data_IF_512593951459
#
_entry.id   IF_512593951459
#
_cell.length_a   1.000
_cell.length_b   1.000
_cell.length_c   1.000
_cell.angle_alpha   90.00
_cell.angle_beta   90.00
_cell.angle_gamma   90.00
#
_symmetry.space_group_name_H-M   'P 1'
#
loop_
_entity.id
_entity.type
_entity.pdbx_description
1 polymer ?
#
# COMPACT_ATOMS: atom_id res chain seq x y z
N UNK A 1 25.90 -6.12 8.00
CA UNK A 1 24.54 -4.73 8.03
C UNK A 1 25.29 -3.40 9.07
N UNK A 2 26.02 -2.06 8.18
CA UNK A 2 26.80 -1.34 8.70
C UNK A 2 25.60 -0.95 9.68
N UNK A 3 26.50 -0.43 11.24
CA UNK A 3 25.53 0.62 12.14
C UNK A 3 24.86 1.22 11.70
N UNK A 4 25.30 2.45 10.88
CA UNK A 4 24.49 3.32 10.33
C UNK A 4 23.04 3.32 9.67
N UNK A 5 22.91 1.87 8.78
CA UNK A 5 21.84 1.70 8.43
C UNK A 5 20.91 0.85 9.30
N UNK A 6 21.57 0.22 10.16
CA UNK A 6 20.05 -0.27 10.97
C UNK A 6 19.61 0.48 12.11
N UNK A 7 20.42 2.19 12.35
CA UNK A 7 20.01 2.75 13.44
C UNK A 7 18.96 3.72 12.67
N UNK A 8 19.36 3.91 11.08
CA UNK A 8 18.41 4.27 9.91
C UNK A 8 17.02 3.51 9.91
N UNK A 9 16.78 2.12 10.30
CA UNK A 9 16.04 1.57 9.80
C UNK A 9 14.81 1.55 11.51
N UNK A 10 15.84 1.56 12.29
CA UNK A 10 14.67 2.27 13.77
C UNK A 10 14.02 3.30 14.04
N UNK A 11 14.81 4.37 13.07
CA UNK A 11 13.88 5.82 12.95
C UNK A 11 13.02 5.46 12.14
N UNK A 12 13.17 4.73 11.35
CA UNK A 12 11.62 4.41 10.32
C UNK A 12 10.98 3.95 10.87
N UNK A 13 10.28 2.79 11.59
CA UNK A 13 9.87 2.10 12.34
C UNK A 13 9.12 3.35 13.62
N UNK A 14 9.90 4.20 14.62
CA UNK A 14 9.41 5.18 15.07
C UNK A 14 8.21 5.63 14.47
N UNK A 15 8.90 6.33 13.06
CA UNK A 15 7.76 6.92 12.28
C UNK A 15 6.52 6.21 12.06
N UNK A 16 6.86 5.15 11.71
CA UNK A 16 5.26 4.52 11.76
C UNK A 16 4.58 3.91 12.74
N UNK A 17 5.14 3.59 13.88
CA UNK A 17 4.66 3.80 15.26
C UNK A 17 3.97 5.34 15.52
N UNK A 18 4.45 6.26 15.47
CA UNK A 18 3.72 7.13 15.63
C UNK A 18 2.63 7.30 15.17
N UNK A 19 2.73 7.01 13.80
CA UNK A 19 1.80 7.08 12.73
C UNK A 19 0.18 6.31 13.35
N UNK A 20 0.52 4.80 13.43
CA UNK A 20 -0.31 3.99 14.03
C UNK A 20 -0.85 4.43 15.56
N UNK A 21 0.00 4.48 16.41
CA UNK A 21 -0.87 5.66 17.55
C UNK A 21 -1.67 6.78 16.89
N UNK A 22 -1.50 7.61 16.41
CA UNK A 22 -1.96 8.86 16.02
C UNK A 22 -3.67 8.50 15.39
N UNK A 23 -3.54 7.03 14.47
CA UNK A 23 -4.73 6.28 14.34
C UNK A 23 -5.65 6.06 14.71
N UNK A 24 -5.23 4.92 15.71
CA UNK A 24 -5.84 4.65 16.73
C UNK A 24 -6.33 5.28 17.61
N UNK A 25 -6.12 6.74 18.32
CA UNK A 25 -6.45 7.65 19.15
C UNK A 25 -7.56 8.61 18.32
N UNK A 26 -6.93 8.68 17.28
CA UNK A 26 -8.18 9.63 16.10
C UNK A 26 -9.16 8.91 15.70
N UNK A 27 -9.27 7.72 15.82
CA UNK A 27 -10.11 6.74 14.75
C UNK A 27 -11.23 6.64 16.47
N UNK A 28 -11.03 6.42 17.44
CA UNK A 28 -11.68 6.31 18.61
C UNK A 28 -12.34 7.75 19.29
N UNK A 29 -11.73 8.98 18.49
CA UNK A 29 -11.98 10.39 19.36
C UNK A 29 -13.11 10.33 18.32
N UNK A 30 -12.88 10.43 17.08
CA UNK A 30 -13.56 11.12 15.85
C UNK A 30 -15.27 10.13 16.19
N UNK A 31 -14.87 8.75 16.02
CA UNK A 31 -16.23 8.13 16.16
C UNK A 31 -16.98 8.10 17.28
N UNK A 32 -16.51 8.25 18.21
CA UNK A 32 -16.94 8.63 19.49
C UNK A 32 -17.70 9.97 19.99
N UNK A 33 -17.54 10.76 19.32
CA UNK A 33 -17.78 12.00 19.38
C UNK A 33 -18.39 12.22 18.32
N UNK A 34 -18.52 11.88 17.31
CA UNK A 34 -18.91 11.95 16.04
C UNK A 34 -20.77 11.31 16.31
N UNK A 35 -20.43 10.64 17.07
CA UNK A 35 -21.42 9.58 17.23
C UNK A 35 -22.58 10.03 18.28
N UNK A 36 -21.49 10.61 18.84
CA UNK A 36 -22.51 11.89 20.17
C UNK A 36 -22.98 12.92 19.69
N UNK A 37 -22.01 13.77 18.85
CA UNK A 37 -22.80 14.99 18.63
C UNK A 37 -23.40 15.19 16.85
N UNK A 38 -24.08 13.51 16.63
CA UNK A 38 -24.41 13.45 15.58
C UNK A 38 -24.03 13.89 14.21
N UNK A 39 -22.61 13.98 14.27
CA UNK A 39 -22.05 14.30 12.95
C UNK A 39 -21.66 12.83 12.25
N UNK A 40 -22.51 12.49 10.98
CA UNK A 40 -22.12 11.30 9.86
C UNK A 40 -20.85 11.17 9.22
N UNK A 41 -20.08 12.98 9.04
CA UNK A 41 -18.83 13.33 8.42
C UNK A 41 -17.72 12.98 9.01
N UNK A 42 -18.02 13.64 11.07
CA UNK A 42 -17.03 13.03 11.62
C UNK A 42 -16.99 11.48 12.33
N UNK A 43 -17.74 10.83 12.06
CA UNK A 43 -18.12 9.06 12.56
C UNK A 43 -17.49 8.35 11.17
N UNK A 44 -17.85 8.86 9.60
CA UNK A 44 -17.03 8.72 8.49
C UNK A 44 -15.53 8.90 8.57
N UNK A 45 -14.82 9.90 9.04
CA UNK A 45 -13.47 10.52 9.27
C UNK A 45 -13.27 9.34 10.42
N UNK A 46 -13.53 9.10 11.18
CA UNK A 46 -13.39 8.39 11.84
C UNK A 46 -12.77 6.84 11.92
N UNK A 47 -13.93 6.15 11.07
CA UNK A 47 -13.77 4.81 10.48
C UNK A 47 -12.84 4.94 9.24
N UNK A 48 -12.53 5.82 8.68
CA UNK A 48 -11.45 6.18 7.58
C UNK A 48 -10.55 5.58 8.31
N UNK A 49 -10.06 6.21 9.39
CA UNK A 49 -8.51 6.33 10.20
C UNK A 49 -8.73 4.68 10.66
N UNK A 50 -9.83 3.78 11.07
CA UNK A 50 -9.86 3.09 11.32
C UNK A 50 -9.17 1.90 10.31
N UNK A 51 -9.76 2.34 9.15
CA UNK A 51 -9.58 1.52 7.91
C UNK A 51 -7.85 1.39 7.78
N UNK A 52 -7.21 2.62 7.65
CA UNK A 52 -5.66 2.75 7.98
C UNK A 52 -4.69 1.94 8.68
N UNK A 53 -5.94 1.43 10.29
CA UNK A 53 -5.37 0.43 11.16
C UNK A 53 -5.05 -1.29 10.50
N UNK A 54 -6.23 -1.09 9.89
CA UNK A 54 -6.59 -2.62 9.36
C UNK A 54 -5.31 -2.92 8.36
N UNK A 55 -5.44 -1.43 7.09
CA UNK A 55 -4.37 -1.87 6.27
C UNK A 55 -2.85 -2.29 6.75
N UNK A 56 -2.34 -1.19 7.67
CA UNK A 56 -1.46 -1.35 8.46
C UNK A 56 -1.08 -2.32 9.15
N UNK A 57 -1.91 -3.10 9.70
CA UNK A 57 -1.74 -4.09 10.38
C UNK A 57 -1.57 -5.58 9.23
N UNK A 58 -2.49 -5.23 8.63
CA UNK A 58 -2.26 -6.67 7.08
C UNK A 58 -1.30 -6.77 6.92
N UNK A 59 -0.65 -5.37 6.19
CA UNK A 59 0.79 -5.59 5.54
C UNK A 59 1.89 -6.02 7.10
N UNK A 60 1.87 -5.92 8.12
CA UNK A 60 2.53 -6.20 9.39
C UNK A 60 2.58 -7.53 9.61
N UNK A 61 1.29 -8.32 9.15
CA UNK A 61 0.50 -9.40 9.52
C UNK A 61 1.66 -10.43 8.43
N UNK A 62 1.10 -10.06 7.36
CA UNK A 62 1.86 -10.49 5.71
C UNK A 62 3.24 -10.52 5.87
N UNK A 63 3.98 -9.52 6.26
CA UNK A 63 5.42 -9.08 5.93
C UNK A 63 6.39 -10.59 7.28
N UNK A 64 5.20 -9.97 8.21
CA UNK A 64 5.74 -11.37 9.49
C UNK A 64 5.86 -13.06 9.12
N UNK A 65 4.70 -12.88 8.50
CA UNK A 65 4.20 -14.57 8.07
C UNK A 65 5.58 -14.67 6.36
N UNK A 66 5.09 -13.90 5.52
CA UNK A 66 6.02 -13.92 4.32
C UNK A 66 7.82 -14.08 4.76
N UNK A 67 8.43 -13.93 6.20
CA UNK A 67 9.84 -13.86 6.16
C UNK A 67 9.98 -15.83 6.76
N UNK A 68 8.23 -16.57 6.87
CA UNK A 68 9.10 -17.87 7.11
C UNK A 68 9.74 -18.59 5.67
N UNK A 69 10.87 -19.40 6.22
CA UNK A 69 11.57 -19.61 5.22
C UNK A 69 11.00 -20.78 4.73
N UNK A 70 10.73 -21.39 3.06
CA UNK A 70 10.37 -22.58 2.38
C UNK A 70 10.61 -23.80 3.39
N UNK A 71 8.92 -24.32 3.44
CA UNK A 71 9.01 -25.60 4.30
C UNK A 71 8.26 -26.63 3.16
N UNK A 72 7.85 -28.08 3.76
CA UNK A 72 7.77 -29.20 3.03
C UNK A 72 6.46 -28.87 2.28
N UNK A 73 5.39 -27.73 2.71
CA UNK A 73 4.28 -27.20 2.18
C UNK A 73 4.53 -26.31 1.31
N UNK A 74 5.36 -25.70 1.47
CA UNK A 74 5.44 -24.08 0.62
C UNK A 74 7.31 -24.06 0.14
N UNK A 75 7.15 -24.89 -0.80
CA UNK A 75 8.60 -24.97 -1.36
C UNK A 75 9.04 -23.83 -1.89
N UNK A 76 8.32 -22.72 -2.14
CA UNK A 76 8.86 -21.67 -2.78
C UNK A 76 9.17 -20.54 -1.64
N UNK A 77 8.34 -20.57 -0.44
CA UNK A 77 8.80 -19.93 1.08
C UNK A 77 6.52 -19.41 0.75
N UNK A 78 6.90 -18.36 1.80
CA UNK A 78 5.61 -17.88 2.34
C UNK A 78 5.48 -16.37 1.71
N UNK A 79 6.26 -16.00 0.82
CA UNK A 79 6.40 -14.36 0.22
C UNK A 79 5.30 -13.75 -0.21
N UNK A 80 4.45 -14.64 -0.51
CA UNK A 80 3.09 -14.58 -1.31
C UNK A 80 1.67 -13.78 -0.27
N UNK A 81 2.13 -14.43 1.45
CA UNK A 81 1.22 -14.35 2.38
C UNK A 81 1.08 -12.75 2.52
N UNK A 82 1.87 -11.93 2.24
CA UNK A 82 1.76 -10.44 2.54
C UNK A 82 0.82 -9.91 1.82
N UNK A 83 0.14 -10.36 -0.20
CA UNK A 83 -0.59 -10.00 -0.98
C UNK A 83 -1.74 -10.80 -0.71
N UNK A 84 -2.22 -11.65 0.20
CA UNK A 84 -3.27 -11.98 0.74
C UNK A 84 -3.93 -11.44 1.91
N UNK A 85 -2.89 -10.94 2.75
CA UNK A 85 -3.28 -10.21 3.58
C UNK A 85 -3.64 -8.55 3.34
N UNK A 86 -2.90 -8.40 2.42
CA UNK A 86 -3.56 -7.35 1.82
C UNK A 86 -5.11 -7.23 1.21
N UNK A 87 -5.33 -8.46 0.75
CA UNK A 87 -6.65 -8.70 -0.05
C UNK A 87 -7.40 -8.71 0.67
N UNK A 88 -7.05 -9.66 1.71
CA UNK A 88 -8.17 -9.64 3.10
C UNK A 88 -8.47 -8.02 3.76
N UNK A 89 -7.51 -7.14 4.13
CA UNK A 89 -7.72 -5.93 4.39
C UNK A 89 -9.09 -5.51 3.27
N UNK A 90 -8.30 -5.08 2.26
CA UNK A 90 -8.71 -4.71 1.28
C UNK A 90 -10.78 -5.33 1.16
N UNK A 91 -11.07 -6.01 1.72
CA UNK A 91 -12.74 -6.85 1.96
C UNK A 91 -12.95 -5.97 3.03
N UNK A 92 -12.35 -6.26 3.88
CA UNK A 92 -12.89 -5.17 5.33
C UNK A 92 -12.95 -3.81 5.06
N UNK A 93 -12.35 -3.12 4.78
CA UNK A 93 -11.82 -1.98 3.93
C UNK A 93 -13.05 -1.55 2.87
N UNK A 94 -13.83 -2.58 1.92
CA UNK A 94 -15.10 -2.37 1.52
C UNK A 94 -16.45 -2.54 2.03
N UNK A 95 -15.88 -3.60 3.05
CA UNK A 95 -17.21 -3.64 3.85
C UNK A 95 -17.53 -2.48 4.63
N UNK A 96 -16.48 -1.48 5.50
CA UNK A 96 -16.64 -0.87 5.99
C UNK A 96 -17.06 1.14 5.19
N UNK A 97 -16.52 0.64 4.35
CA UNK A 97 -16.70 2.14 2.76
C UNK A 97 -17.89 1.73 2.74
N UNK A 98 -18.66 0.66 2.61
CA UNK A 98 -19.95 0.60 1.72
C UNK A 98 -21.03 0.82 3.53
N UNK A 99 -20.44 0.21 4.04
CA UNK A 99 -21.73 0.80 5.49
C UNK A 99 -21.75 2.31 6.03
N UNK A 100 -20.46 3.04 5.75
CA UNK A 100 -20.45 4.62 5.51
C UNK A 100 -21.01 5.26 4.83
N UNK A 101 -21.28 4.67 3.40
CA UNK A 101 -21.77 4.83 2.54
C UNK A 101 -23.87 4.66 2.61
N UNK A 102 -23.97 3.39 3.15
CA UNK A 102 -25.30 3.50 3.42
C UNK A 102 -25.73 4.23 4.76
N UNK A 103 -25.14 4.55 5.83
CA UNK A 103 -25.52 5.31 6.93
C UNK A 103 -25.90 6.37 6.29
N UNK A 104 -24.57 7.18 5.53
CA UNK A 104 -24.64 8.45 4.95
C UNK A 104 -25.77 8.78 4.56
N UNK A 105 -26.08 7.72 3.36
CA UNK A 105 -27.61 7.79 2.49
C UNK A 105 -28.76 8.06 3.24
N UNK A 106 -28.88 7.19 3.90
CA UNK A 106 -29.86 7.06 4.93
C UNK A 106 -30.18 8.14 5.72
N UNK A 107 -29.13 8.88 6.31
CA UNK A 107 -29.24 9.96 7.12
C UNK A 107 -30.01 11.01 6.01
N UNK A 108 -28.90 11.05 4.61
CA UNK A 108 -30.03 11.85 3.55
C UNK A 108 -31.83 11.62 3.59
N UNK A 109 -32.00 10.52 3.30
CA UNK A 109 -33.48 10.14 3.29
C UNK A 109 -34.23 10.31 4.71
N UNK A 110 -33.48 9.90 5.32
CA UNK A 110 -34.60 10.22 7.35
C UNK A 110 -34.68 12.01 7.48
N UNK A 111 -34.20 12.49 6.54
CA UNK A 111 -34.41 13.91 6.55
C UNK A 111 -33.84 14.93 8.00
N UNK A 112 -32.59 14.33 8.37
CA UNK A 112 -32.11 14.96 9.61
C UNK A 112 -31.92 16.79 9.23
N UNK A 113 -33.00 17.10 10.04
CA UNK A 113 -32.76 18.81 9.99
C UNK A 113 -31.71 19.32 10.97
N UNK A 114 -31.20 18.09 11.96
CA UNK A 114 -30.05 18.94 13.02
C UNK A 114 -28.86 18.81 12.37
N UNK A 115 -28.13 20.52 12.54
CA UNK A 115 -27.21 20.68 12.54
C UNK A 115 -26.39 19.91 14.22
N UNK A 116 -25.05 18.67 13.58
CA UNK A 116 -24.28 18.09 14.40
C UNK A 116 -23.85 18.96 15.60
N UNK A 117 -23.29 18.75 16.62
CA UNK A 117 -22.88 19.65 17.45
C UNK A 117 -21.69 20.25 17.29
N UNK A 118 -21.23 21.77 17.16
CA UNK A 118 -20.21 22.23 16.92
C UNK A 118 -19.01 21.52 17.45
N UNK A 119 -19.09 20.77 18.52
CA UNK A 119 -18.04 20.13 19.24
C UNK A 119 -17.40 19.44 18.50
N UNK A 120 -18.25 18.72 17.32
CA UNK A 120 -17.57 17.70 16.46
C UNK A 120 -16.72 18.38 15.53
N UNK A 121 -16.94 19.86 15.30
CA UNK A 121 -16.07 20.42 14.33
C UNK A 121 -14.46 20.82 14.83
N UNK A 122 -14.59 21.00 16.07
CA UNK A 122 -13.42 21.41 16.85
C UNK A 122 -12.84 20.35 16.98
N UNK A 123 -13.30 19.18 17.22
CA UNK A 123 -12.45 17.71 16.84
C UNK A 123 -12.04 17.28 15.60
N UNK A 124 -12.68 17.91 14.72
CA UNK A 124 -12.42 17.39 13.46
C UNK A 124 -10.72 18.69 13.04
N UNK A 125 -10.80 19.71 13.53
CA UNK A 125 -10.02 20.58 13.42
C UNK A 125 -8.50 20.14 14.39
N UNK A 126 -8.82 19.67 15.65
CA UNK A 126 -7.89 19.09 16.31
C UNK A 126 -7.05 18.34 16.03
N UNK A 127 -7.83 16.74 15.31
CA UNK A 127 -7.75 15.63 14.35
C UNK A 127 -6.45 16.18 13.27
N UNK A 128 -7.16 17.13 11.82
CA UNK A 128 -6.10 17.75 11.14
C UNK A 128 -5.19 18.06 11.38
N UNK A 129 -5.19 19.11 12.67
CA UNK A 129 -3.82 19.37 13.10
C UNK A 129 -2.69 18.05 13.58
N UNK A 130 -3.34 17.60 14.27
CA UNK A 130 -2.60 15.95 15.02
C UNK A 130 -1.76 15.33 13.63
N UNK A 131 -2.78 15.35 12.48
CA UNK A 131 -2.16 14.63 11.09
C UNK A 131 -1.06 14.96 10.46
N UNK A 132 -1.40 16.46 10.27
CA UNK A 132 -0.54 17.55 10.44
C UNK A 132 0.68 17.21 10.58
N UNK A 133 0.79 17.30 12.01
CA UNK A 133 1.75 17.44 12.67
C UNK A 133 2.70 16.11 12.46
N UNK A 134 2.09 14.81 12.45
CA UNK A 134 2.57 13.72 12.25
C UNK A 134 3.27 13.76 10.80
N UNK A 135 2.68 14.12 9.86
CA UNK A 135 3.08 14.10 8.26
C UNK A 135 4.22 15.06 8.46
N UNK A 136 4.36 16.18 9.26
CA UNK A 136 5.71 16.80 9.32
C UNK A 136 7.14 16.24 9.70
N UNK A 137 6.46 15.65 10.86
CA UNK A 137 7.70 14.81 11.61
C UNK A 137 8.20 13.50 10.89
N UNK A 138 7.27 12.98 10.16
CA UNK A 138 7.68 11.77 9.39
C UNK A 138 7.98 12.19 7.98
N UNK A 139 7.80 13.10 7.28
CA UNK A 139 8.75 13.28 5.90
C UNK A 139 10.19 14.03 6.46
N UNK A 140 10.16 15.16 7.38
CA UNK A 140 11.46 15.76 7.84
C UNK A 140 12.14 13.93 8.67
N UNK A 141 11.62 12.90 9.21
CA UNK A 141 12.73 11.78 9.12
C UNK A 141 13.04 11.23 7.90
N UNK A 142 12.11 10.80 6.93
CA UNK A 142 11.95 9.63 5.85
C UNK A 142 13.17 10.75 4.64
N UNK A 143 13.17 12.19 4.67
CA UNK A 143 14.38 12.69 3.96
C UNK A 143 15.37 12.65 4.79
N UNK A 144 15.46 12.72 5.93
CA UNK A 144 17.04 12.62 6.84
C UNK A 144 17.51 11.24 6.51
N UNK A 145 16.26 10.04 6.44
CA UNK A 145 16.76 8.55 6.66
C UNK A 145 16.92 8.14 4.98
N UNK A 146 16.43 9.05 3.96
CA UNK A 146 16.21 8.92 2.13
C UNK A 146 15.53 7.43 2.37
N UNK A 147 14.17 7.56 3.04
CA UNK A 147 13.17 6.54 2.88
C UNK A 147 12.21 6.75 2.25
N UNK A 148 11.81 6.22 0.93
CA UNK A 148 10.56 5.91 0.39
C UNK A 148 9.52 5.68 1.12
N UNK A 149 9.38 4.82 1.54
CA UNK A 149 8.17 3.55 2.48
C UNK A 149 7.55 4.94 3.69
N UNK A 150 8.71 5.48 4.16
CA UNK A 150 8.43 6.88 5.33
C UNK A 150 7.95 7.62 4.87
N UNK A 151 8.22 8.11 3.31
CA UNK A 151 7.95 9.39 2.74
C UNK A 151 5.87 9.12 1.90
N UNK A 152 5.99 8.02 1.50
CA UNK A 152 4.61 7.47 1.10
C UNK A 152 3.68 7.51 2.87
N UNK A 153 4.02 6.67 3.42
CA UNK A 153 3.43 7.39 4.89
C UNK A 153 3.14 8.69 5.64
N UNK A 154 4.55 9.48 5.08
CA UNK A 154 3.90 10.54 5.61
C UNK A 154 2.41 11.55 4.18
N UNK A 155 2.62 10.96 3.17
CA UNK A 155 1.84 11.91 2.44
C UNK A 155 0.59 10.95 2.27
N UNK A 156 0.46 9.80 3.37
CA UNK A 156 -0.70 9.65 3.58
C UNK A 156 -1.44 10.58 4.79
N UNK A 157 -0.42 10.41 5.72
CA UNK A 157 -0.84 11.28 6.75
C UNK A 157 -1.28 12.39 6.59
N UNK A 158 -1.11 13.53 5.29
CA UNK A 158 -1.59 14.69 5.27
C UNK A 158 -2.47 14.58 4.53
N UNK A 159 -3.05 13.92 3.76
CA UNK A 159 -4.02 13.20 3.03
C UNK A 159 -5.24 13.10 3.98
N UNK A 160 -5.12 12.50 4.59
CA UNK A 160 -5.72 11.98 6.52
C UNK A 160 -6.11 13.66 7.19
N UNK A 161 -4.96 14.64 6.99
CA UNK A 161 -5.54 15.88 7.39
C UNK A 161 -6.64 16.75 6.47
N UNK A 162 -6.33 16.35 5.23
CA UNK A 162 -6.82 17.19 3.88
C UNK A 162 -8.67 16.45 4.62
N UNK A 163 -8.92 14.97 4.92
CA UNK A 163 -10.21 14.72 4.55
C UNK A 163 -10.72 15.15 5.92
N UNK A 164 -10.40 15.25 7.12
CA UNK A 164 -10.21 15.69 8.49
C UNK A 164 -10.58 17.11 8.01
N UNK A 165 -9.77 18.67 7.58
CA UNK A 165 -10.33 19.80 7.00
C UNK A 165 -11.64 19.72 6.23
N UNK A 166 -12.05 18.48 5.20
CA UNK A 166 -13.17 18.63 4.38
C UNK A 166 -14.58 17.78 5.16
N UNK A 167 -14.33 17.07 6.49
CA UNK A 167 -15.29 16.74 6.82
C UNK A 167 -15.76 17.93 8.14
N UNK A 168 -14.83 19.13 8.80
CA UNK A 168 -14.72 20.01 9.21
C UNK A 168 -15.57 21.35 8.58
N UNK A 169 -15.13 21.41 7.11
CA UNK A 169 -16.11 22.31 6.23
C UNK A 169 -17.68 21.68 6.34
N UNK A 170 -17.47 20.13 6.35
CA UNK A 170 -19.33 19.58 6.04
C UNK A 170 -19.89 20.04 7.48
N UNK A 171 -19.72 19.86 8.65
CA UNK A 171 -19.71 20.36 9.66
C UNK A 171 -20.12 21.40 10.19
N UNK A 172 -19.66 22.61 9.54
CA UNK A 172 -19.54 24.12 9.58
C UNK A 172 -20.64 24.73 8.61
N UNK A 173 -20.67 23.77 7.59
CA UNK A 173 -21.84 24.08 6.44
C UNK A 173 -23.29 24.32 6.73
N UNK A 174 -23.61 22.57 7.70
CA UNK A 174 -23.94 22.49 8.30
C UNK A 174 -24.96 23.27 9.25
N UNK A 175 -24.07 24.21 10.01
CA UNK A 175 -24.41 24.83 11.01
C UNK A 175 -25.01 26.40 10.32
N UNK A 176 -24.71 26.51 9.00
CA UNK A 176 -25.39 27.39 8.20
C UNK A 176 -26.44 27.46 7.37
N UNK A 177 -27.72 26.55 8.28
CA UNK A 177 -28.70 26.11 7.46
C UNK A 177 -28.70 25.24 5.96
N UNK A 178 -27.43 24.59 5.85
CA UNK A 178 -27.32 23.58 4.94
C UNK A 178 -27.01 22.27 5.53
N UNK A 179 -27.78 21.59 6.30
CA UNK A 179 -27.89 20.41 7.13
C UNK A 179 -27.36 18.84 6.88
N UNK A 180 -27.33 19.08 4.91
CA UNK A 180 -27.70 18.46 4.02
C UNK A 180 -25.50 18.17 3.92
N UNK A 181 -24.86 19.03 3.90
CA UNK A 181 -23.78 19.04 3.76
C UNK A 181 -22.60 18.04 4.83
N UNK A 182 -23.47 17.96 6.15
CA UNK A 182 -22.94 16.72 6.91
C UNK A 182 -22.55 15.46 6.20
N UNK A 183 -23.84 14.89 6.11
CA UNK A 183 -24.19 13.50 5.55
C UNK A 183 -23.44 13.02 3.96
N UNK A 184 -23.36 14.51 3.28
CA UNK A 184 -22.52 14.87 1.86
C UNK A 184 -21.26 14.43 2.09
N UNK A 185 -20.48 14.96 2.91
CA UNK A 185 -19.37 14.80 3.55
C UNK A 185 -18.64 13.20 4.10
N UNK A 186 -19.42 13.13 4.93
CA UNK A 186 -19.38 11.73 5.05
C UNK A 186 -19.53 10.81 3.88
N UNK A 187 -20.83 10.83 2.57
CA UNK A 187 -20.51 9.87 1.59
C UNK A 187 -19.34 10.22 0.41
N UNK A 188 -19.15 11.55 1.03
CA UNK A 188 -17.53 11.86 -0.13
C UNK A 188 -16.41 10.91 0.54
N UNK A 189 -16.05 10.66 1.82
CA UNK A 189 -15.26 9.92 2.86
C UNK A 189 -15.51 8.45 2.65
N UNK A 190 -16.81 7.90 2.60
CA UNK A 190 -16.97 6.83 2.51
C UNK A 190 -16.68 6.16 0.86
N UNK A 191 -16.84 6.67 -0.13
CA UNK A 191 -15.90 6.77 -1.93
C UNK A 191 -14.76 6.59 -2.02
N UNK A 192 -13.85 7.94 -0.88
CA UNK A 192 -13.02 7.37 -0.85
C UNK A 192 -12.07 5.82 -0.28
N UNK A 193 -12.85 5.65 1.04
CA UNK A 193 -12.24 4.75 1.77
C UNK A 193 -12.31 3.38 0.85
N UNK A 194 -13.85 3.40 0.04
CA UNK A 194 -14.11 2.37 -0.81
C UNK A 194 -12.77 2.47 -2.39
N UNK A 195 -12.41 3.84 -2.48
CA UNK A 195 -11.66 3.65 -3.49
C UNK A 195 -10.76 2.99 -3.44
N UNK A 196 -9.91 3.43 -2.05
CA UNK A 196 -8.69 2.80 -1.32
C UNK A 196 -8.66 1.77 -1.42
N UNK A 197 -9.38 0.85 -1.00
CA UNK A 197 -10.17 -0.31 -0.53
C UNK A 197 -9.52 -1.16 -1.96
N UNK A 198 -10.72 -0.58 -3.06
CA UNK A 198 -10.53 -1.10 -4.61
C UNK A 198 -9.32 -0.99 -4.82
N UNK A 199 -8.12 0.19 -4.81
CA UNK A 199 -6.95 0.31 -5.02
C UNK A 199 -5.79 -1.05 -4.28
N UNK A 200 -5.69 -1.17 -3.44
CA UNK A 200 -5.30 -2.57 -2.46
C UNK A 200 -5.69 -3.68 -2.87
N UNK A 201 -7.11 -3.87 -3.14
CA UNK A 201 -7.44 -5.27 -4.17
C UNK A 201 -6.89 -5.76 -4.98
N UNK A 202 -7.52 -4.48 -6.32
CA UNK A 202 -6.52 -4.88 -7.40
C UNK A 202 -5.07 -5.34 -7.45
N UNK A 203 -4.17 -4.13 -7.10
CA UNK A 203 -2.59 -4.34 -6.55
C UNK A 203 -2.16 -5.97 -5.74
N UNK A 204 -3.10 -6.28 -5.14
CA UNK A 204 -2.53 -8.04 -4.43
C UNK A 204 -2.98 -8.93 -5.24
N UNK A 205 -4.47 -8.39 -5.68
CA UNK A 205 -5.12 -9.44 -6.87
C UNK A 205 -3.89 -9.72 -8.20
N UNK A 206 -3.45 -8.24 -8.45
CA UNK A 206 -2.31 -8.47 -9.38
C UNK A 206 -0.86 -9.39 -9.28
N UNK A 207 -0.36 -9.17 -7.97
CA UNK A 207 0.63 -10.03 -7.68
C UNK A 207 0.24 -11.14 -7.34
N UNK A 208 -1.04 -11.52 -6.78
CA UNK A 208 -1.40 -12.76 -6.52
C UNK A 208 -1.68 -14.17 -7.96
N UNK A 209 -1.90 -13.01 -9.29
CA UNK A 209 -2.18 -13.92 -10.50
C UNK A 209 -0.75 -13.74 -11.23
N UNK A 210 0.33 -13.43 -10.88
CA UNK A 210 1.69 -13.11 -11.31
C UNK A 210 2.05 -11.76 -12.23
N UNK A 211 1.20 -11.34 -11.99
CA UNK A 211 1.58 -9.43 -13.00
C UNK A 211 2.34 -9.00 -12.22
N UNK A 212 3.26 -8.53 -13.60
CA UNK A 212 4.37 -7.92 -13.43
C UNK A 212 4.58 -6.57 -14.35
N UNK A 213 5.46 -5.69 -14.26
CA UNK A 213 5.48 -4.55 -15.56
C UNK A 213 6.20 -4.38 -16.04
N UNK A 214 5.19 -3.77 -17.71
CA UNK A 214 5.70 -4.21 -18.54
C UNK A 214 7.15 -3.71 -19.33
N UNK A 215 7.49 -2.84 -18.61
CA UNK A 215 8.63 -1.81 -18.88
C UNK A 215 10.22 -2.35 -17.93
N UNK A 216 9.63 -2.83 -16.79
CA UNK A 216 10.65 -3.75 -16.68
C UNK A 216 11.15 -4.71 -16.94
N UNK A 217 10.19 -5.20 -17.45
CA UNK A 217 10.32 -6.89 -18.73
C UNK A 217 11.50 -6.47 -19.97
N UNK A 218 10.95 -5.18 -20.25
CA UNK A 218 11.83 -4.79 -21.73
C UNK A 218 13.06 -4.61 -21.52
N UNK A 219 13.10 -3.73 -19.78
CA UNK A 219 14.52 -3.27 -19.32
C UNK A 219 15.57 -4.88 -18.71
N UNK A 220 14.93 -5.70 -18.60
CA UNK A 220 15.36 -7.31 -18.64
C UNK A 220 15.94 -7.77 -20.06
N UNK A 221 14.72 -7.78 -20.97
CA UNK A 221 15.14 -8.41 -21.97
C UNK A 221 16.34 -7.73 -22.73
N UNK A 222 16.64 -6.37 -22.76
CA UNK A 222 17.69 -5.24 -23.10
C UNK A 222 18.81 -5.46 -22.47
N UNK A 223 18.74 -6.02 -21.13
CA UNK A 223 20.00 -6.81 -20.49
C UNK A 223 20.49 -7.74 -21.01
N UNK A 224 19.43 -8.76 -20.97
CA UNK A 224 20.04 -10.06 -21.16
C UNK A 224 20.60 -9.87 -23.27
N UNK A 225 20.35 -9.23 -23.81
CA UNK A 225 20.27 -9.33 -25.40
C UNK A 225 21.50 -8.61 -25.54
N UNK A 226 22.31 -7.92 -24.51
CA UNK A 226 23.71 -7.09 -24.74
C UNK A 226 24.44 -7.88 -24.23
N UNK A 227 24.11 -9.11 -23.77
CA UNK A 227 24.94 -10.37 -23.17
C UNK A 227 25.73 -11.04 -24.32
N UNK A 228 27.24 -10.99 -24.15
CA UNK A 228 27.70 -11.98 -25.66
C UNK A 228 27.11 -13.36 -25.22
N UNK A 229 27.67 -13.75 -26.42
CA UNK A 229 26.94 -15.35 -26.71
C UNK A 229 25.06 -15.31 -27.00
N UNK A 230 24.41 -14.69 -25.95
CA UNK A 230 23.21 -14.54 -26.80
C UNK A 230 22.90 -13.91 -28.09
N UNK A 231 21.83 -14.64 -28.70
CA UNK A 231 21.68 -14.58 -30.44
C UNK A 231 20.02 -13.87 -30.18
N UNK A 232 19.56 -14.14 -28.94
CA UNK A 232 18.14 -13.44 -29.08
C UNK A 232 17.44 -13.59 -27.46
N UNK A 233 16.36 -13.33 -27.57
CA UNK A 233 15.41 -13.62 -26.62
C UNK A 233 14.13 -14.07 -27.01
N UNK A 234 13.54 -15.43 -26.74
CA UNK A 234 12.72 -16.09 -27.13
C UNK A 234 11.12 -15.78 -26.37
N UNK A 235 11.22 -15.65 -25.33
CA UNK A 235 10.12 -15.52 -23.76
C UNK A 235 11.01 -15.06 -22.87
N UNK A 236 10.51 -14.15 -22.17
CA UNK A 236 10.58 -13.90 -20.97
C UNK A 236 9.93 -13.63 -19.71
N UNK A 237 9.72 -13.86 -18.91
CA UNK A 237 8.78 -13.56 -17.60
C UNK A 237 8.93 -13.61 -16.72
N UNK A 238 8.39 -12.46 -15.74
CA UNK A 238 8.81 -12.10 -14.44
C UNK A 238 7.72 -12.38 -13.42
N UNK A 239 7.41 -12.58 -11.97
CA UNK A 239 6.29 -12.83 -11.10
C UNK A 239 7.50 -11.90 -9.96
N UNK A 240 6.34 -11.80 -9.53
CA UNK A 240 6.54 -10.87 -7.82
C UNK A 240 6.20 -12.04 -6.50
N UNK A 241 7.15 -12.46 -5.53
CA UNK A 241 6.73 -12.85 -4.47
C UNK A 241 7.23 -12.23 -3.51
N UNK A 242 6.17 -11.54 -3.30
CA UNK A 242 6.32 -9.95 -1.89
C UNK A 242 7.43 -9.28 -2.81
N UNK A 243 8.54 -8.81 -2.10
CA UNK A 243 9.46 -7.66 -2.20
C UNK A 243 10.69 -9.02 -3.18
N UNK A 244 10.45 -10.23 -3.44
CA UNK A 244 11.44 -10.40 -4.42
C UNK A 244 10.88 -10.74 -5.67
N UNK A 245 11.64 -10.50 -6.86
CA UNK A 245 11.32 -11.09 -8.09
C UNK A 245 12.37 -12.30 -8.83
N UNK A 246 11.00 -12.95 -9.26
CA UNK A 246 11.10 -14.26 -9.89
C UNK A 246 11.32 -14.24 -11.80
N UNK A 247 12.45 -14.51 -12.27
CA UNK A 247 12.87 -14.25 -13.88
C UNK A 247 12.22 -15.57 -14.38
N UNK A 248 11.81 -15.78 -15.20
CA UNK A 248 12.06 -17.05 -16.20
C UNK A 248 12.46 -16.76 -17.65
N UNK A 249 13.65 -16.88 -18.27
CA UNK A 249 13.78 -16.73 -19.34
C UNK A 249 14.43 -17.61 -20.20
N UNK A 250 14.24 -17.64 -21.95
CA UNK A 250 14.13 -18.09 -22.84
C UNK A 250 15.72 -17.81 -23.71
N UNK A 251 16.50 -18.13 -23.91
CA UNK A 251 17.75 -17.76 -24.45
C UNK A 251 18.18 -18.43 -25.84
N UNK A 252 18.54 -17.94 -26.94
CA UNK A 252 18.80 -18.56 -27.91
C UNK A 252 20.15 -17.98 -28.04
N UNK A 253 21.04 -19.43 -28.69
CA UNK A 253 22.55 -19.41 -28.55
C UNK A 253 22.73 -20.35 -29.55
N UNK A 254 24.03 -19.44 -30.50
CA UNK A 254 24.55 -21.09 -31.11
C UNK A 254 23.89 -22.49 -31.47
N UNK A 255 23.75 -23.19 -31.97
CA UNK A 255 23.05 -24.36 -32.33
C UNK A 255 24.70 -25.37 -31.92
N UNK A 256 26.25 -24.95 -32.05
CA UNK A 256 27.22 -25.72 -32.25
C UNK A 256 28.19 -25.16 -30.89
N UNK A 257 27.30 -25.10 -29.69
CA UNK A 257 27.84 -24.68 -28.66
C UNK A 257 28.08 -25.99 -27.92
N UNK A 258 29.01 -26.60 -26.70
CA UNK A 258 28.92 -27.40 -26.06
C UNK A 258 28.08 -26.84 -24.78
N UNK A 259 27.72 -27.86 -23.79
CA UNK A 259 27.09 -27.97 -22.78
C UNK A 259 28.10 -26.95 -22.14
N UNK A 260 28.75 -27.20 -21.38
CA UNK A 260 29.63 -26.08 -20.93
C UNK A 260 29.67 -24.91 -21.35
N UNK A 261 29.69 -24.07 -22.45
CA UNK A 261 29.88 -22.94 -23.60
C UNK A 261 27.98 -22.45 -22.89
N UNK A 262 27.62 -23.54 -23.05
CA UNK A 262 25.97 -22.81 -22.72
C UNK A 262 25.58 -22.92 -21.49
N UNK A 263 26.17 -23.37 -20.65
CA UNK A 263 26.15 -23.16 -19.83
C UNK A 263 26.80 -22.00 -18.94
N UNK A 264 27.47 -21.65 -19.33
CA UNK A 264 28.47 -20.32 -18.96
C UNK A 264 27.89 -19.15 -19.22
N UNK A 265 26.98 -19.24 -20.78
CA UNK A 265 26.22 -18.37 -20.98
C UNK A 265 25.16 -18.17 -20.08
N UNK A 266 24.63 -19.15 -19.81
CA UNK A 266 23.04 -19.09 -18.83
C UNK A 266 23.67 -17.99 -17.66
N UNK A 267 24.84 -18.61 -16.94
CA UNK A 267 25.31 -18.22 -15.42
C UNK A 267 25.09 -16.73 -15.75
N UNK A 268 26.03 -16.50 -16.69
CA UNK A 268 26.56 -14.97 -17.05
C UNK A 268 24.55 -14.16 -16.90
N UNK A 269 24.22 -14.67 -17.43
CA UNK A 269 22.44 -13.99 -17.42
C UNK A 269 21.95 -13.77 -16.78
N UNK A 270 22.20 -15.13 -15.64
CA UNK A 270 21.79 -15.40 -14.32
C UNK A 270 22.63 -13.98 -13.62
N UNK A 271 23.84 -13.62 -13.43
CA UNK A 271 24.43 -13.31 -12.22
C UNK A 271 24.23 -11.74 -12.75
N UNK A 272 23.79 -11.66 -14.16
CA UNK A 272 24.06 -9.96 -14.42
C UNK A 272 22.36 -9.48 -14.42
N UNK A 273 21.51 -9.89 -14.31
CA UNK A 273 20.07 -9.76 -13.50
C UNK A 273 19.77 -9.83 -12.37
N UNK A 274 20.71 -10.98 -11.89
CA UNK A 274 20.35 -10.61 -10.28
C UNK A 274 21.54 -8.88 -9.52
N UNK A 275 22.65 -8.70 -10.33
CA UNK A 275 23.50 -7.81 -10.06
C UNK A 275 22.51 -6.55 -10.33
N UNK A 276 22.20 -6.51 -11.83
CA UNK A 276 22.01 -4.83 -12.65
C UNK A 276 20.53 -4.64 -11.62
N UNK A 277 19.91 -5.58 -11.80
CA UNK A 277 18.28 -5.38 -11.25
C UNK A 277 17.84 -5.50 -9.68
N UNK A 278 18.65 -6.20 -9.18
CA UNK A 278 17.55 -6.40 -7.83
C UNK A 278 17.41 -8.29 -7.80
N UNK A 279 17.25 -8.49 -9.04
CA UNK A 279 16.41 -10.22 -9.64
C UNK A 279 17.06 -10.86 -7.92
N UNK A 280 15.80 -11.51 -7.25
CA UNK A 280 16.22 -12.50 -6.63
C UNK A 280 16.55 -13.94 -6.68
N UNK A 281 15.76 -14.08 -8.18
CA UNK A 281 15.92 -15.74 -8.67
C UNK A 281 15.63 -15.66 -10.37
N UNK A 282 16.85 -16.47 -11.04
CA UNK A 282 16.55 -16.13 -12.38
C UNK A 282 16.55 -17.80 -13.31
N UNK A 283 15.43 -18.01 -13.75
CA UNK A 283 15.95 -19.45 -14.57
C UNK A 283 15.69 -19.29 -15.94
N UNK A 284 17.45 -19.79 -16.41
CA UNK A 284 17.15 -19.49 -17.80
C UNK A 284 17.69 -21.10 -18.69
N UNK A 285 16.36 -20.65 -19.40
CA UNK A 285 16.30 -21.56 -20.44
C UNK A 285 17.30 -21.84 -21.86
N UNK A 286 17.87 -22.59 -22.20
CA UNK A 286 18.72 -22.75 -23.36
C UNK A 286 18.35 -22.78 -24.80
N UNK A 287 18.00 -22.23 -25.54
CA UNK A 287 17.38 -23.34 -26.76
C UNK A 287 18.52 -22.35 -28.20
N UNK A 288 18.56 -23.35 -29.21
CA UNK A 288 19.98 -23.24 -30.01
C UNK A 288 19.00 -22.05 -31.34
N UNK A 289 19.80 -21.47 -31.91
CA UNK A 289 18.90 -20.77 -32.80
C UNK A 289 19.51 -20.92 -34.32
#
# INVERSE_FOLDING_TARGET
>A
MNQEKYDQLKLGERGALISIIAYILLSIIKFLIGTSAGSEALRADGLNNATDIVASVAVLIGLRYSRKPADQDHPYGHWKAESVASLLASFIMMVVGIQVLYNAIQSVFDGKTQAPDLFSAWTGIGAAMVMYLVYRYNKNLAQKINSQSLMAAAKDNLSDAWVSIGTVIGILGAQFYLPWLDPLTAVIVGLLICKTAWGIFIEASHYLTDGFDEELIESYEKTVLDLPGVKGVKDIRARNYGNNTVVDVVILVRSTLDIKQAHDISSEVEEELMDKHEVYDVHVHVEPN
#
